data_IF_984176795525
#
_entry.id   IF_984176795525
#
_cell.length_a   1.000
_cell.length_b   1.000
_cell.length_c   1.000
_cell.angle_alpha   90.00
_cell.angle_beta   90.00
_cell.angle_gamma   90.00
#
_symmetry.space_group_name_H-M   'P 1'
#
loop_
_entity.id
_entity.type
_entity.pdbx_description
1 polymer ?
#
# COMPACT_ATOMS: atom_id res chain seq x y z
N UNK A 1 11.92 -11.89 -4.81
CA UNK A 1 12.15 -10.45 -5.83
C UNK A 1 12.17 -9.61 -4.94
N UNK A 2 13.26 -8.51 -5.13
CA UNK A 2 12.99 -7.71 -4.30
C UNK A 2 12.87 -5.84 -4.17
N UNK A 3 11.67 -5.63 -3.77
CA UNK A 3 11.13 -4.52 -3.25
C UNK A 3 11.98 -3.22 -2.68
N UNK A 4 12.94 -1.98 -3.57
CA UNK A 4 12.95 -1.00 -3.08
C UNK A 4 12.30 0.17 -2.85
N UNK A 5 11.32 0.27 -3.34
CA UNK A 5 10.56 0.84 -2.22
C UNK A 5 9.34 0.79 -1.89
N UNK A 6 8.39 1.51 -1.18
CA UNK A 6 6.70 1.81 -1.35
C UNK A 6 6.19 1.27 -2.22
N UNK A 7 6.41 2.33 -3.63
CA UNK A 7 5.59 2.20 -4.90
C UNK A 7 5.44 0.21 -4.95
N UNK A 8 6.78 -0.06 -5.40
CA UNK A 8 7.36 -1.23 -5.81
C UNK A 8 6.73 -2.24 -4.98
N UNK A 9 6.50 -2.36 -3.86
CA UNK A 9 5.85 -3.37 -3.14
C UNK A 9 4.70 -3.20 -3.16
N UNK A 10 3.85 -2.35 -3.13
CA UNK A 10 2.52 -1.89 -3.14
C UNK A 10 2.18 -2.43 -4.51
N UNK A 11 2.90 -2.06 -5.36
CA UNK A 11 2.59 -2.34 -6.98
C UNK A 11 2.23 -3.96 -6.97
N UNK A 12 3.33 -4.86 -6.44
CA UNK A 12 3.40 -6.16 -6.55
C UNK A 12 2.26 -6.96 -5.70
N UNK A 13 2.19 -5.93 -4.65
CA UNK A 13 0.33 -6.89 -3.52
C UNK A 13 -0.42 -6.64 -4.64
N UNK A 14 -0.18 -5.19 -5.43
CA UNK A 14 -2.25 -5.48 -6.23
C UNK A 14 -1.50 -6.16 -6.96
N UNK A 15 -0.89 -6.32 -8.14
CA UNK A 15 -1.01 -7.34 -8.90
C UNK A 15 -1.30 -9.09 -8.24
N UNK A 16 -0.60 -9.51 -7.08
CA UNK A 16 -0.70 -10.31 -6.84
C UNK A 16 -2.68 -11.04 -6.31
N UNK A 17 -3.03 -9.71 -6.06
CA UNK A 17 -4.45 -9.88 -5.60
C UNK A 17 -5.27 -9.64 -6.58
N UNK A 18 -4.91 -8.78 -7.69
CA UNK A 18 -5.51 -8.70 -8.76
C UNK A 18 -6.49 -7.56 -8.58
N UNK A 19 -6.22 -7.10 -7.86
CA UNK A 19 -6.36 -5.33 -7.08
C UNK A 19 -6.20 -4.06 -7.53
N UNK A 20 -6.84 -3.09 -8.33
CA UNK A 20 -5.92 -1.80 -8.74
C UNK A 20 -5.72 -0.93 -7.50
N UNK A 21 -5.47 0.13 -7.87
CA UNK A 21 -5.02 1.22 -6.64
C UNK A 21 -6.44 1.90 -6.49
N UNK A 22 -7.29 1.91 -7.44
CA UNK A 22 -8.64 2.77 -7.28
C UNK A 22 -9.72 1.46 -5.92
N UNK A 23 -9.58 0.30 -6.01
CA UNK A 23 -9.78 -0.71 -5.23
C UNK A 23 -9.31 -0.68 -3.80
N UNK A 24 -8.06 -0.27 -3.68
CA UNK A 24 -7.39 -0.21 -2.78
C UNK A 24 -7.90 0.84 -2.03
N UNK A 25 -7.51 2.21 -2.66
CA UNK A 25 -8.25 3.01 -1.81
C UNK A 25 -9.47 3.38 -1.25
N UNK A 26 -10.40 2.30 -2.00
CA UNK A 26 -11.44 2.44 -1.46
C UNK A 26 -11.22 1.35 -0.06
N UNK A 27 -11.09 0.46 0.09
CA UNK A 27 -10.59 -0.38 1.30
C UNK A 27 -10.10 -0.09 2.40
N UNK A 28 -9.41 1.16 1.84
CA UNK A 28 -8.75 2.26 3.13
C UNK A 28 -9.42 3.26 3.50
N UNK A 29 -10.68 3.69 2.85
CA UNK A 29 -11.70 4.71 3.20
C UNK A 29 -12.31 4.33 4.52
N UNK A 30 -12.71 4.53 5.71
CA UNK A 30 -13.79 4.39 6.54
C UNK A 30 -14.85 5.51 6.69
N UNK A 31 -15.82 5.56 7.41
CA UNK A 31 -16.78 6.13 8.11
C UNK A 31 -16.32 7.87 7.98
N UNK A 32 -15.13 7.59 8.60
CA UNK A 32 -14.73 8.98 9.15
C UNK A 32 -13.62 9.86 8.48
N UNK A 33 -13.29 8.72 7.24
CA UNK A 33 -11.97 9.14 6.71
C UNK A 33 -11.83 8.47 5.33
N UNK A 34 -11.82 9.69 4.52
CA UNK A 34 -11.73 8.72 2.96
C UNK A 34 -10.49 8.91 2.03
N UNK A 35 -10.15 7.91 1.95
CA UNK A 35 -8.92 7.98 0.86
C UNK A 35 -9.27 8.09 -0.51
N UNK A 36 -8.59 8.92 -0.71
CA UNK A 36 -8.41 9.49 -2.70
C UNK A 36 -7.51 8.58 -3.25
N UNK A 37 -7.68 7.86 -4.38
CA UNK A 37 -6.73 7.02 -5.57
C UNK A 37 -5.79 8.06 -5.86
N UNK A 38 -5.84 8.95 -6.05
CA UNK A 38 -4.94 10.18 -6.56
C UNK A 38 -4.08 10.07 -5.25
N UNK A 39 -4.46 10.70 -4.37
CA UNK A 39 -3.85 11.14 -2.78
C UNK A 39 -2.97 9.82 -2.66
N UNK A 40 -3.47 8.73 -2.57
CA UNK A 40 -2.74 7.43 -2.77
C UNK A 40 -1.57 7.22 -3.85
N UNK A 41 -1.79 7.46 -4.89
CA UNK A 41 -1.16 7.37 -5.81
C UNK A 41 0.11 8.29 -5.68
N UNK A 42 -0.02 9.57 -5.40
CA UNK A 42 1.13 10.40 -5.46
C UNK A 42 2.10 10.41 -4.18
N UNK A 43 1.60 9.55 -2.97
CA UNK A 43 2.34 9.19 -2.14
C UNK A 43 3.40 8.21 -2.79
N UNK A 44 3.06 7.21 -3.46
CA UNK A 44 3.66 6.37 -3.74
C UNK A 44 4.96 7.07 -4.69
N UNK A 45 4.03 7.70 -5.92
CA UNK A 45 5.42 8.04 -6.50
C UNK A 45 5.89 8.97 -5.82
N UNK A 46 5.68 10.04 -4.86
CA UNK A 46 6.85 11.00 -4.39
C UNK A 46 7.76 10.17 -3.10
N UNK A 47 7.44 9.43 -3.09
CA UNK A 47 7.96 8.21 -2.03
C UNK A 47 7.66 8.99 -0.44
N UNK A 48 6.29 9.45 0.01
CA UNK A 48 6.02 10.26 1.02
C UNK A 48 5.53 9.38 1.68
N UNK A 49 4.93 7.67 1.27
CA UNK A 49 3.83 7.40 1.85
C UNK A 49 4.74 6.78 3.15
N UNK A 50 3.73 6.87 4.92
CA UNK A 50 4.20 6.52 5.66
C UNK A 50 4.28 5.54 5.93
N UNK A 51 5.18 4.43 7.07
CA UNK A 51 5.19 3.52 7.90
C UNK A 51 3.92 2.66 7.87
N UNK A 52 3.31 3.38 9.44
CA UNK A 52 2.00 3.23 8.96
C UNK A 52 0.82 2.84 8.36
N UNK A 53 1.08 3.64 7.32
CA UNK A 53 0.29 3.53 5.98
C UNK A 53 0.69 2.35 5.16
N UNK A 54 2.01 1.94 5.07
CA UNK A 54 2.19 0.43 4.67
C UNK A 54 1.28 -0.32 5.23
N UNK A 55 1.87 -0.25 6.41
CA UNK A 55 1.55 -1.52 7.50
C UNK A 55 -0.02 -1.80 7.37
N UNK A 56 -0.80 -0.43 7.28
CA UNK A 56 -2.06 -0.95 7.10
C UNK A 56 -2.47 -1.46 5.80
N UNK A 57 -1.99 -1.36 4.33
CA UNK A 57 -2.14 -1.76 3.40
C UNK A 57 -1.96 -3.50 3.32
N UNK A 58 -0.62 -3.70 3.94
CA UNK A 58 -0.25 -4.92 3.99
C UNK A 58 -1.70 -5.80 5.11
N UNK A 59 -1.58 -5.05 6.47
CA UNK A 59 -2.79 -5.78 6.85
C UNK A 59 -4.44 -6.07 6.30
N UNK A 60 -5.05 -4.90 5.43
CA UNK A 60 -5.76 -4.78 4.80
C UNK A 60 -5.56 -6.22 3.19
N UNK A 61 -4.50 -6.32 3.25
CA UNK A 61 -4.76 -7.68 2.30
C UNK A 61 -4.04 -9.15 2.62
N UNK A 62 -4.21 -9.13 3.78
CA UNK A 62 -3.60 -10.41 4.20
C UNK A 62 -1.80 -10.45 4.30
N UNK A 63 -1.09 -9.82 4.87
CA UNK A 63 0.31 -9.92 4.99
C UNK A 63 1.20 -9.33 5.59
N UNK A 64 2.21 -9.81 6.35
CA UNK A 64 2.61 -9.46 7.37
C UNK A 64 3.95 -9.12 7.10
N UNK A 65 4.34 -7.81 8.01
CA UNK A 65 6.00 -6.64 7.24
C UNK A 65 6.77 -7.87 8.07
N UNK A 66 7.95 -8.11 7.86
CA UNK A 66 9.20 -9.13 8.31
C UNK A 66 10.25 -8.68 8.23
N UNK A 67 11.22 -8.69 9.26
CA UNK A 67 12.37 -8.06 8.92
C UNK A 67 13.57 -9.38 9.15
N UNK A 68 14.26 -9.63 8.13
CA UNK A 68 15.38 -10.19 8.23
C UNK A 68 16.78 -9.60 8.88
N UNK A 69 17.64 -10.46 9.24
CA UNK A 69 18.50 -10.08 9.42
C UNK A 69 19.46 -10.54 8.52
N UNK A 70 20.55 -9.54 7.60
CA UNK A 70 21.06 -10.10 6.67
C UNK A 70 22.50 -10.54 7.31
#
# INVERSE_FOLDING_TARGET
MEAKTAREVVKILLMKNNLSISKLARMMSTEDKKVYQQSLSAKLINGTLKYNEMVEICELLGYEIEFKKI
#
